data_IF_926045510148
#
_entry.id   IF_926045510148
#
_cell.length_a   1.000
_cell.length_b   1.000
_cell.length_c   1.000
_cell.angle_alpha   90.00
_cell.angle_beta   90.00
_cell.angle_gamma   90.00
#
_symmetry.space_group_name_H-M   'P 1'
#
loop_
_entity.id
_entity.type
_entity.pdbx_description
1 polymer ?
#
# COMPACT_ATOMS: atom_id res chain seq x y z
N UNK A 1 -56.56 1.78 1.75
CA UNK A 1 -54.90 2.40 1.38
C UNK A 1 -54.43 2.92 1.99
N UNK A 2 -53.70 1.70 2.90
CA UNK A 2 -52.81 1.97 4.14
C UNK A 2 -51.70 0.75 4.41
N UNK A 3 -51.04 0.08 3.33
CA UNK A 3 -50.74 -1.17 3.30
C UNK A 3 -49.23 -1.24 2.17
N UNK A 4 -49.17 -0.13 2.18
CA UNK A 4 -47.93 -0.51 0.65
C UNK A 4 -46.69 0.75 1.16
N UNK A 5 -46.63 1.38 2.46
CA UNK A 5 -45.48 2.08 2.96
C UNK A 5 -44.64 1.76 3.78
N UNK A 6 -44.73 0.34 4.32
CA UNK A 6 -43.47 -0.51 5.22
C UNK A 6 -42.69 -1.49 4.15
N UNK A 7 -43.11 -1.57 3.46
CA UNK A 7 -41.82 -2.94 2.75
C UNK A 7 -41.51 -1.92 1.98
N UNK A 8 -40.91 -0.91 1.70
CA UNK A 8 -39.87 0.06 1.24
C UNK A 8 -38.88 0.31 2.11
N UNK A 9 -39.18 0.33 3.58
CA UNK A 9 -38.21 1.00 4.70
C UNK A 9 -37.48 -0.19 5.16
N UNK A 10 -37.40 -1.67 4.67
CA UNK A 10 -36.87 -2.54 5.23
C UNK A 10 -35.43 -2.77 4.06
N UNK A 11 -35.62 -2.39 3.18
CA UNK A 11 -34.53 -2.46 1.73
C UNK A 11 -33.22 -1.71 1.90
N UNK A 12 -33.19 -0.45 2.29
CA UNK A 12 -32.70 0.84 2.46
C UNK A 12 -31.47 0.39 3.62
N UNK A 13 -31.85 -0.64 4.85
CA UNK A 13 -30.87 -0.82 5.60
C UNK A 13 -29.62 -1.65 5.70
N UNK A 14 -29.85 -2.51 4.42
CA UNK A 14 -29.06 -3.10 4.25
C UNK A 14 -27.85 -2.67 3.46
N UNK A 15 -27.94 -1.87 2.81
CA UNK A 15 -26.90 -0.87 1.56
C UNK A 15 -25.78 -0.32 2.85
N UNK A 16 -26.60 0.53 4.09
CA UNK A 16 -25.74 1.19 4.65
C UNK A 16 -24.82 0.46 5.23
N UNK A 17 -25.50 -0.56 5.94
CA UNK A 17 -23.77 -1.91 6.39
C UNK A 17 -22.48 -2.06 5.91
N UNK A 18 -23.19 -2.39 4.37
CA UNK A 18 -21.49 -2.58 3.35
C UNK A 18 -20.40 -1.66 3.55
N UNK A 19 -21.30 -0.27 3.04
CA UNK A 19 -20.65 0.87 3.05
C UNK A 19 -19.77 1.21 4.62
N UNK A 20 -20.33 0.84 5.54
CA UNK A 20 -19.27 0.49 6.78
C UNK A 20 -18.47 0.48 6.69
N UNK A 21 -17.98 -1.02 6.38
CA UNK A 21 -16.97 -1.56 6.26
C UNK A 21 -15.72 -1.24 5.32
N UNK A 22 -16.44 -0.10 4.66
CA UNK A 22 -15.45 0.24 3.55
C UNK A 22 -14.11 1.12 4.40
N UNK A 23 -12.63 1.30 3.80
CA UNK A 23 -11.55 1.68 4.49
C UNK A 23 -10.71 0.70 4.88
N UNK A 24 -9.56 1.53 5.40
CA UNK A 24 -7.87 1.07 6.00
C UNK A 24 -8.39 0.12 6.88
N UNK A 25 -7.47 -0.61 7.09
CA UNK A 25 -7.45 -1.76 8.23
C UNK A 25 -6.11 -2.26 8.66
N UNK A 26 -5.34 -1.69 9.73
CA UNK A 26 -4.27 -2.30 10.13
C UNK A 26 -4.05 -2.93 11.62
N UNK A 27 -3.44 -3.74 11.27
CA UNK A 27 -2.95 -4.75 12.46
C UNK A 27 -2.00 -5.78 12.51
N UNK A 28 -2.06 -6.84 13.04
CA UNK A 28 -0.99 -7.67 13.14
C UNK A 28 -1.51 -9.48 13.01
N UNK A 29 -0.95 -10.18 12.34
CA UNK A 29 -1.24 -10.89 11.86
C UNK A 29 -0.75 -12.29 12.70
N UNK A 30 -0.76 -13.43 13.83
CA UNK A 30 0.15 -14.49 14.72
C UNK A 30 0.39 -15.39 13.47
N UNK A 31 1.87 -15.59 13.61
CA UNK A 31 2.19 -17.16 13.03
C UNK A 31 3.33 -17.78 13.52
N UNK A 32 3.23 -19.25 13.16
CA UNK A 32 4.73 -20.02 13.79
C UNK A 32 5.69 -19.52 13.76
N UNK A 33 6.73 -19.90 14.05
CA UNK A 33 8.59 -19.81 13.77
C UNK A 33 8.32 -19.97 12.40
N UNK A 34 9.15 -18.54 11.17
CA UNK A 34 9.27 -18.95 10.17
C UNK A 34 8.57 -17.82 9.04
N UNK A 35 8.87 -17.59 8.21
CA UNK A 35 8.48 -16.70 7.58
C UNK A 35 9.39 -15.47 7.04
N UNK A 36 9.06 -14.92 6.19
CA UNK A 36 9.83 -13.44 5.42
C UNK A 36 9.75 -12.49 6.44
N UNK A 37 9.67 -12.25 7.77
CA UNK A 37 9.15 -11.16 8.63
C UNK A 37 8.97 -11.98 10.40
N UNK A 38 10.13 -11.35 11.25
CA UNK A 38 10.30 -11.52 12.28
C UNK A 38 8.93 -11.44 13.39
N UNK A 39 7.90 -10.20 12.55
CA UNK A 39 6.74 -9.70 12.88
C UNK A 39 5.74 -9.65 11.55
N UNK A 40 4.48 -9.65 11.42
CA UNK A 40 3.73 -9.26 10.33
C UNK A 40 2.76 -8.42 11.15
N UNK A 41 3.16 -7.48 10.14
CA UNK A 41 2.07 -6.06 10.09
C UNK A 41 1.04 -6.40 9.03
N UNK A 42 -0.19 -6.45 9.11
CA UNK A 42 -0.93 -6.16 7.86
C UNK A 42 -2.01 -5.17 7.90
N UNK A 43 -1.58 -4.47 6.77
CA UNK A 43 -2.86 -3.36 6.11
C UNK A 43 -3.91 -3.60 5.17
N UNK A 44 -4.88 -3.85 5.62
CA UNK A 44 -6.34 -4.33 4.48
C UNK A 44 -6.47 -2.82 4.18
N UNK A 45 -6.80 -3.11 2.75
CA UNK A 45 -7.86 -1.66 2.40
C UNK A 45 -8.82 -2.13 1.38
N UNK A 46 -9.95 -2.62 2.12
CA UNK A 46 -11.22 -2.97 1.84
C UNK A 46 -12.31 -1.92 1.50
N UNK A 47 -13.06 -2.28 0.46
CA UNK A 47 -14.20 -1.98 -0.82
C UNK A 47 -15.23 -3.00 -1.02
N UNK A 48 -15.95 -2.61 -0.86
CA UNK A 48 -17.38 -3.65 -0.77
C UNK A 48 -18.20 -2.90 -1.97
N UNK A 49 -18.62 -3.87 -2.29
CA UNK A 49 -20.00 -2.95 -3.73
C UNK A 49 -20.80 -4.18 -4.12
N UNK A 50 -21.96 -4.20 -3.29
CA UNK A 50 -22.77 -5.29 -3.67
C UNK A 50 -22.32 -6.90 -3.15
N UNK A 51 -21.92 -6.54 -2.19
CA UNK A 51 -21.57 -7.91 -0.72
C UNK A 51 -19.74 -8.56 -1.40
N UNK A 52 -19.71 -8.26 -2.98
CA UNK A 52 -18.40 -8.62 -3.09
C UNK A 52 -17.31 -7.42 -2.55
N UNK A 53 -16.07 -8.36 -2.08
CA UNK A 53 -14.97 -7.67 -1.52
C UNK A 53 -13.87 -7.42 -2.23
N UNK A 54 -12.98 -6.69 -2.94
CA UNK A 54 -12.05 -6.22 -3.52
C UNK A 54 -11.08 -5.25 -2.55
N UNK A 55 -9.95 -5.16 -2.89
CA UNK A 55 -8.62 -4.54 -2.81
C UNK A 55 -7.55 -4.81 -2.57
N UNK A 56 -6.37 -4.37 -2.18
CA UNK A 56 -5.07 -4.36 -1.51
C UNK A 56 -5.00 -5.33 -0.22
N UNK A 57 -4.28 -6.06 -0.38
CA UNK A 57 -3.35 -6.44 1.35
C UNK A 57 -1.85 -6.30 1.26
N UNK A 58 -1.28 -5.61 2.31
CA UNK A 58 0.07 -5.64 2.10
C UNK A 58 0.63 -5.91 3.71
N UNK A 59 1.56 -7.00 3.47
CA UNK A 59 2.19 -7.78 4.65
C UNK A 59 3.79 -7.31 4.88
N UNK A 60 3.80 -6.43 5.99
CA UNK A 60 4.70 -5.91 6.29
C UNK A 60 5.71 -6.15 7.53
N UNK A 61 7.04 -5.68 7.09
CA UNK A 61 7.49 -5.32 8.69
C UNK A 61 7.44 -3.98 8.62
N UNK A 62 7.94 -3.29 7.88
CA UNK A 62 7.63 -2.03 7.91
C UNK A 62 7.45 -1.42 6.21
N UNK A 63 7.56 -0.29 6.37
CA UNK A 63 6.76 0.66 4.79
C UNK A 63 8.30 -0.07 3.71
N UNK A 64 9.19 -0.13 3.82
CA UNK A 64 10.27 -0.81 2.50
C UNK A 64 10.25 -1.97 2.86
N UNK A 65 10.09 -2.71 3.15
CA UNK A 65 9.74 -4.49 3.51
C UNK A 65 8.80 -5.11 3.43
N UNK A 66 7.69 -5.10 2.28
CA UNK A 66 6.55 -5.19 2.02
C UNK A 66 6.09 -6.53 0.91
N UNK A 67 4.86 -7.23 1.14
CA UNK A 67 4.35 -8.01 0.01
C UNK A 67 2.84 -7.23 -0.37
N UNK A 68 2.75 -6.79 -0.99
CA UNK A 68 1.57 -6.18 -2.02
C UNK A 68 0.51 -7.24 -2.66
N UNK A 69 -0.88 -7.38 -2.38
CA UNK A 69 -1.49 -8.40 -2.73
C UNK A 69 -3.10 -7.75 -3.23
N UNK A 70 -3.18 -8.55 -4.68
CA UNK A 70 -4.66 -8.17 -4.64
C UNK A 70 -5.41 -9.23 -4.16
N UNK A 71 -6.97 -8.98 -3.76
CA UNK A 71 -7.35 -10.39 -3.00
C UNK A 71 -8.62 -9.52 -3.46
N UNK A 72 -9.46 -11.02 -3.49
CA UNK A 72 -11.17 -10.89 -3.95
C UNK A 72 -11.65 -11.79 -2.43
N UNK A 73 -13.48 -11.27 -2.42
CA UNK A 73 -13.74 -11.89 -1.08
C UNK A 73 -15.29 -11.26 -1.23
N UNK A 74 -15.87 -11.75 0.00
CA UNK A 74 -17.47 -12.02 0.12
C UNK A 74 -17.68 -12.00 1.88
N UNK A 75 -18.39 -10.48 1.62
CA UNK A 75 -19.58 -10.03 2.81
C UNK A 75 -20.65 -11.10 3.25
N UNK A 76 -20.69 -11.09 4.39
CA UNK A 76 -21.94 -11.72 4.77
C UNK A 76 -22.72 -10.77 5.98
N UNK A 77 -24.00 -10.10 5.42
CA UNK A 77 -24.32 -8.97 6.02
C UNK A 77 -25.32 -9.25 7.22
N UNK A 78 -25.52 -10.63 7.29
CA UNK A 78 -26.10 -11.30 8.37
C UNK A 78 -25.23 -12.09 9.50
N UNK A 79 -24.02 -12.28 9.49
CA UNK A 79 -23.01 -12.86 10.26
C UNK A 79 -21.90 -11.65 10.20
N UNK A 80 -22.05 -10.40 9.67
CA UNK A 80 -21.26 -9.49 9.46
C UNK A 80 -19.71 -10.13 9.49
N UNK A 81 -19.41 -11.09 8.59
CA UNK A 81 -18.40 -11.51 8.22
C UNK A 81 -18.24 -11.28 6.89
N UNK A 82 -16.36 -11.41 6.44
CA UNK A 82 -15.74 -10.42 5.17
C UNK A 82 -14.62 -12.05 4.90
N UNK A 83 -15.07 -12.92 3.92
CA UNK A 83 -14.41 -14.23 3.99
C UNK A 83 -13.43 -13.46 2.67
N UNK A 84 -12.02 -13.53 2.81
CA UNK A 84 -11.43 -13.09 1.53
C UNK A 84 -10.33 -14.20 1.54
N UNK A 85 -9.81 -13.80 -0.18
CA UNK A 85 -9.03 -14.56 -0.81
C UNK A 85 -8.10 -13.67 -1.63
N UNK A 86 -6.61 -14.17 -1.36
CA UNK A 86 -5.48 -13.53 -1.82
C UNK A 86 -5.22 -14.08 -3.28
N UNK A 87 -4.93 -13.42 -4.27
CA UNK A 87 -4.82 -13.41 -5.47
C UNK A 87 -3.74 -13.63 -6.23
N UNK A 88 -3.23 -12.52 -6.37
CA UNK A 88 -2.07 -12.46 -6.87
C UNK A 88 -1.43 -11.08 -5.89
N UNK A 89 0.42 -12.31 -6.13
CA UNK A 89 1.36 -11.12 -5.27
C UNK A 89 1.82 -9.67 -6.74
N UNK A 90 1.91 -8.29 -6.82
CA UNK A 90 1.48 -7.22 -7.30
C UNK A 90 3.10 -6.86 -6.90
N UNK A 91 3.68 -6.61 -5.64
CA UNK A 91 4.79 -6.35 -5.37
C UNK A 91 5.26 -6.57 -4.40
N UNK A 92 6.47 -7.05 -4.47
CA UNK A 92 7.06 -7.59 -2.60
C UNK A 92 8.63 -7.04 -3.05
N UNK A 93 8.70 -6.65 -1.85
CA UNK A 93 10.14 -5.64 -1.52
C UNK A 93 10.69 -7.04 -0.07
N UNK A 94 11.26 -7.88 -0.28
CA UNK A 94 11.61 -8.98 0.85
C UNK A 94 13.10 -10.16 0.57
N UNK A 95 13.87 -10.31 1.82
CA UNK A 95 14.62 -10.92 1.50
C UNK A 95 14.51 -11.65 -0.01
N UNK A 96 15.90 -12.77 -0.76
CA UNK A 96 15.81 -13.38 -1.70
C UNK A 96 15.76 -14.77 -1.41
N UNK A 97 16.29 -15.38 0.14
CA UNK A 97 15.93 -16.30 0.43
C UNK A 97 14.08 -16.72 1.23
N UNK A 98 13.16 -15.33 1.06
CA UNK A 98 11.88 -15.57 0.97
C UNK A 98 10.96 -16.00 -0.09
N UNK A 99 10.32 -16.79 0.31
CA UNK A 99 8.71 -17.31 -0.48
C UNK A 99 7.68 -16.15 0.13
N UNK A 100 6.56 -15.72 -0.49
CA UNK A 100 5.67 -15.13 0.01
C UNK A 100 4.16 -16.51 0.32
N UNK A 101 3.39 -15.96 1.65
CA UNK A 101 2.50 -16.97 1.34
C UNK A 101 1.07 -16.78 0.54
N UNK A 102 0.48 -16.81 -0.47
CA UNK A 102 -0.89 -16.91 -0.47
C UNK A 102 -2.39 -17.40 0.62
N UNK A 103 -2.88 -16.01 1.06
CA UNK A 103 -3.48 -16.40 2.23
C UNK A 103 -5.14 -16.41 1.64
N UNK A 104 -6.29 -16.64 2.83
CA UNK A 104 -7.22 -16.67 2.96
C UNK A 104 -7.48 -16.07 4.65
N UNK A 105 -8.81 -15.48 4.58
CA UNK A 105 -8.84 -15.14 6.44
C UNK A 105 -10.30 -14.94 6.11
N UNK A 106 -11.19 -15.19 6.89
CA UNK A 106 -12.08 -15.13 7.50
C UNK A 106 -12.82 -14.34 8.77
N UNK A 107 -12.88 -13.03 8.91
CA UNK A 107 -12.87 -11.98 9.26
C UNK A 107 -14.31 -11.90 10.18
N UNK A 108 -14.61 -11.48 11.26
CA UNK A 108 -15.67 -11.00 11.66
C UNK A 108 -15.40 -9.55 12.19
N UNK A 109 -16.42 -8.73 11.82
CA UNK A 109 -16.05 -7.57 12.39
C UNK A 109 -16.83 -7.25 13.62
N UNK A 110 -16.92 -6.14 14.46
CA UNK A 110 -17.36 -6.28 15.73
C UNK A 110 -16.76 -4.77 16.21
N UNK A 111 -17.63 -3.93 17.20
CA UNK A 111 -17.60 -2.66 17.18
C UNK A 111 -17.85 -2.60 18.86
N UNK A 112 -16.79 -2.05 19.44
CA UNK A 112 -17.38 -1.99 21.01
C UNK A 112 -16.41 -0.49 21.26
N UNK A 113 -17.55 0.39 21.30
CA UNK A 113 -17.25 1.94 21.73
C UNK A 113 -16.70 2.35 20.59
N UNK A 114 -15.80 3.24 20.35
CA UNK A 114 -14.64 3.58 19.33
C UNK A 114 -14.04 2.72 18.73
N UNK A 115 -14.32 1.37 19.15
CA UNK A 115 -13.23 0.46 18.66
C UNK A 115 -13.49 -0.62 17.77
N UNK A 116 -13.52 -0.05 16.09
CA UNK A 116 -14.02 -1.14 15.18
C UNK A 116 -12.65 -1.99 14.79
N UNK A 117 -13.23 -3.23 15.02
CA UNK A 117 -12.17 -4.76 15.09
C UNK A 117 -12.83 -5.66 14.04
N UNK A 118 -11.59 -5.92 13.19
CA UNK A 118 -12.24 -7.04 11.88
C UNK A 118 -10.98 -7.90 12.87
N UNK A 119 -11.40 -9.11 12.83
CA UNK A 119 -10.67 -10.38 13.48
C UNK A 119 -11.19 -11.81 13.34
N UNK A 120 -10.09 -12.61 13.06
CA UNK A 120 -10.47 -14.17 12.75
C UNK A 120 -9.21 -15.10 12.44
N UNK A 121 -9.85 -16.09 11.70
CA UNK A 121 -8.43 -17.05 11.34
C UNK A 121 -7.89 -16.85 9.82
N UNK A 122 -6.51 -17.00 9.46
CA UNK A 122 -6.03 -17.02 8.46
C UNK A 122 -5.78 -18.36 8.31
N UNK A 123 -5.44 -18.87 6.84
CA UNK A 123 -4.51 -19.76 6.57
C UNK A 123 -4.00 -19.40 4.92
N UNK A 124 -3.12 -20.57 4.55
CA UNK A 124 -2.86 -20.04 3.01
C UNK A 124 -1.81 -21.56 2.90
N UNK A 125 -1.43 -21.12 0.87
CA UNK A 125 -0.19 -21.89 0.49
C UNK A 125 1.23 -20.73 0.24
N UNK A 126 1.93 -21.43 0.30
CA UNK A 126 3.16 -20.85 -0.44
C UNK A 126 3.11 -20.65 -1.64
N UNK A 127 3.36 -19.56 -2.14
CA UNK A 127 3.25 -19.02 -3.80
C UNK A 127 4.29 -19.84 -4.54
N UNK A 128 3.64 -19.75 -5.73
CA UNK A 128 3.95 -21.14 -6.48
C UNK A 128 4.18 -22.58 -6.03
N UNK A 129 3.73 -23.02 -5.40
CA UNK A 129 3.72 -24.30 -4.57
C UNK A 129 2.28 -24.96 -3.67
N UNK A 130 2.41 -25.45 -3.26
CA UNK A 130 1.73 -26.37 -2.61
C UNK A 130 1.57 -27.07 -1.23
N UNK A 131 2.74 -26.51 -0.36
CA UNK A 131 2.72 -26.61 0.90
C UNK A 131 2.20 -25.24 1.41
N UNK A 132 1.77 -25.92 2.71
CA UNK A 132 0.82 -25.49 3.35
C UNK A 132 1.07 -24.01 4.26
N UNK A 133 1.14 -22.55 4.40
CA UNK A 133 1.49 -21.78 5.33
C UNK A 133 0.99 -22.33 6.47
N UNK A 134 1.79 -22.05 7.70
CA UNK A 134 1.11 -22.21 9.04
C UNK A 134 0.18 -21.26 9.93
N UNK A 135 -1.49 -21.83 9.56
CA UNK A 135 -2.23 -20.86 9.69
C UNK A 135 -1.97 -20.19 11.38
N UNK A 136 -2.80 -19.23 11.53
CA UNK A 136 -2.49 -18.45 12.70
C UNK A 136 -4.34 -17.66 12.98
N UNK A 137 -3.65 -16.51 13.23
CA UNK A 137 -4.87 -15.61 14.20
C UNK A 137 -4.83 -13.81 13.26
N UNK A 138 -5.66 -13.06 12.93
CA UNK A 138 -5.34 -11.79 12.77
C UNK A 138 -6.24 -10.93 13.56
N UNK A 139 -6.10 -9.65 13.87
CA UNK A 139 -6.99 -8.83 14.31
C UNK A 139 -6.44 -7.59 13.54
N UNK A 140 -7.51 -6.88 13.26
CA UNK A 140 -7.32 -5.52 12.47
C UNK A 140 -8.18 -4.73 13.41
N UNK A 141 -7.73 -3.01 13.34
CA UNK A 141 -8.34 -2.21 13.45
C UNK A 141 -8.75 -1.16 12.47
N UNK A 142 -9.55 -0.63 12.76
CA UNK A 142 -9.84 1.05 11.77
C UNK A 142 -8.91 1.89 11.83
N UNK A 143 -7.98 2.63 10.62
CA UNK A 143 -7.60 3.77 10.69
C UNK A 143 -8.23 4.42 9.77
N UNK A 144 -7.74 5.75 9.79
CA UNK A 144 -8.02 6.92 8.98
C UNK A 144 -7.12 7.02 7.35
N UNK A 145 -6.23 6.68 7.29
CA UNK A 145 -4.85 6.56 6.49
C UNK A 145 -4.24 5.18 6.17
N UNK A 146 -4.25 5.23 5.22
CA UNK A 146 -2.77 4.03 4.82
C UNK A 146 -1.27 4.28 4.93
N UNK A 147 -0.74 3.36 5.26
CA UNK A 147 1.03 4.07 5.20
C UNK A 147 1.19 3.68 3.57
N UNK A 148 0.46 2.90 2.79
CA UNK A 148 0.55 2.44 1.62
C UNK A 148 0.07 3.40 0.25
N UNK A 149 -0.68 4.37 0.80
CA UNK A 149 -1.82 5.42 0.01
C UNK A 149 -1.14 6.26 -0.55
N UNK A 150 0.08 6.95 -0.20
CA UNK A 150 0.96 7.95 -0.57
C UNK A 150 1.95 7.25 -1.78
N UNK A 151 1.56 6.32 -2.43
CA UNK A 151 2.22 5.94 -3.15
C UNK A 151 2.22 6.71 -4.98
N UNK A 152 2.71 7.80 -4.65
CA UNK A 152 1.96 8.25 -5.93
C UNK A 152 2.50 7.40 -7.26
N UNK A 153 1.73 7.18 -7.94
CA UNK A 153 1.99 6.35 -9.47
C UNK A 153 1.72 7.76 -11.36
N UNK A 154 3.28 7.00 -11.36
CA UNK A 154 3.78 8.10 -12.88
C UNK A 154 3.50 7.21 -14.07
N UNK A 155 3.11 7.15 -14.93
CA UNK A 155 2.93 6.54 -16.52
C UNK A 155 4.11 7.43 -17.08
N UNK A 156 5.26 6.72 -17.65
CA UNK A 156 6.09 7.03 -18.72
C UNK A 156 6.16 6.09 -19.85
N UNK A 157 6.67 6.96 -20.66
CA UNK A 157 6.54 6.29 -22.03
C UNK A 157 8.02 6.67 -22.85
N UNK A 158 9.34 6.72 -21.60
CA UNK A 158 10.46 7.27 -22.06
C UNK A 158 11.52 6.22 -21.37
N UNK A 159 12.78 5.64 -22.23
CA UNK A 159 13.75 5.50 -21.81
C UNK A 159 14.08 5.76 -20.40
N UNK A 160 14.69 6.64 -19.93
CA UNK A 160 15.01 7.44 -18.90
C UNK A 160 14.20 8.88 -18.29
N UNK A 161 14.49 8.75 -16.88
CA UNK A 161 13.98 9.97 -16.11
C UNK A 161 14.99 10.53 -15.84
N UNK A 162 14.59 11.72 -15.09
CA UNK A 162 14.94 12.42 -14.12
C UNK A 162 14.63 13.07 -12.77
N UNK A 163 15.14 12.82 -11.60
CA UNK A 163 14.36 13.21 -10.67
C UNK A 163 15.37 14.59 -10.12
N UNK A 164 14.97 15.44 -9.84
CA UNK A 164 15.25 16.52 -9.22
C UNK A 164 14.58 16.89 -8.12
N UNK A 165 15.23 16.46 -6.60
CA UNK A 165 15.02 16.98 -5.04
C UNK A 165 15.02 17.98 -4.33
N UNK A 166 14.71 18.85 -3.87
CA UNK A 166 14.67 20.15 -3.82
C UNK A 166 13.84 20.05 -2.45
N UNK A 167 14.52 21.04 -1.23
CA UNK A 167 13.70 21.09 -0.05
C UNK A 167 12.28 22.10 -0.62
N UNK A 168 11.64 21.88 -0.03
CA UNK A 168 9.93 21.84 -0.43
C UNK A 168 9.94 23.71 0.13
N UNK A 169 10.38 24.20 1.23
CA UNK A 169 9.72 25.35 1.85
C UNK A 169 11.06 26.55 2.29
N UNK A 170 11.18 26.07 3.51
CA UNK A 170 12.61 26.66 4.14
C UNK A 170 13.60 25.70 4.16
N UNK A 171 14.82 26.12 3.91
CA UNK A 171 15.87 25.18 3.94
C UNK A 171 16.14 25.47 5.66
N UNK A 172 16.15 24.25 6.11
CA UNK A 172 15.80 24.12 7.59
C UNK A 172 16.76 22.71 7.89
N UNK A 173 17.60 22.12 6.93
CA UNK A 173 18.80 21.48 6.99
C UNK A 173 18.52 19.59 6.92
N UNK A 174 17.17 19.59 6.39
CA UNK A 174 16.40 18.87 5.89
C UNK A 174 17.60 17.54 5.04
N UNK A 175 18.00 16.21 5.89
CA UNK A 175 18.37 15.37 4.81
C UNK A 175 18.18 14.20 4.42
N UNK A 176 17.96 13.47 3.54
CA UNK A 176 17.07 12.67 2.96
C UNK A 176 18.23 11.42 2.32
N UNK A 177 17.75 10.05 2.28
CA UNK A 177 18.08 8.98 1.47
C UNK A 177 17.01 8.75 0.41
N UNK A 178 17.93 8.19 -0.43
CA UNK A 178 16.79 7.92 -1.38
C UNK A 178 17.20 6.64 -1.78
N UNK A 179 16.35 5.06 -2.26
CA UNK A 179 16.41 4.25 -3.09
C UNK A 179 15.62 3.83 -4.03
N UNK A 180 15.79 3.22 -4.21
CA UNK A 180 15.64 2.66 -6.00
C UNK A 180 14.96 1.05 -5.88
N UNK A 181 14.12 0.28 -5.51
CA UNK A 181 13.74 -0.81 -5.67
C UNK A 181 14.67 -1.35 -3.99
N UNK A 182 14.75 -0.43 -3.44
CA UNK A 182 15.45 -1.20 -2.05
C UNK A 182 16.89 -0.61 -2.31
N UNK A 183 17.47 -0.72 -3.53
CA UNK A 183 18.93 -0.14 -3.32
C UNK A 183 19.12 1.35 -3.51
N UNK A 184 19.83 1.69 -2.94
CA UNK A 184 20.26 3.01 -2.14
C UNK A 184 21.09 3.97 -3.91
N UNK A 185 20.61 5.21 -3.85
CA UNK A 185 20.78 5.73 -4.84
C UNK A 185 21.51 6.94 -4.37
N UNK A 186 21.09 7.65 -3.33
CA UNK A 186 21.45 8.38 -2.52
C UNK A 186 21.80 8.29 -0.75
N UNK A 187 22.38 8.82 -0.60
CA UNK A 187 22.63 8.42 1.05
C UNK A 187 22.92 9.89 2.32
N UNK A 188 22.22 9.95 3.37
CA UNK A 188 22.41 11.05 3.86
C UNK A 188 22.62 12.89 2.84
N UNK A 189 22.09 12.61 1.85
CA UNK A 189 22.35 14.21 1.24
C UNK A 189 21.27 15.28 2.01
N UNK A 190 21.63 16.39 2.37
CA UNK A 190 21.25 17.89 2.58
C UNK A 190 20.85 18.18 1.37
N UNK A 191 19.23 18.28 1.57
CA UNK A 191 18.50 19.23 0.49
C UNK A 191 19.08 20.83 0.96
N UNK A 192 18.31 21.50 -0.22
CA UNK A 192 19.09 22.83 -0.66
C UNK A 192 18.21 23.40 -1.91
N UNK A 193 18.52 24.73 -2.35
CA UNK A 193 18.10 25.17 -3.06
C UNK A 193 18.64 24.95 -4.22
N UNK A 194 19.68 23.90 -4.70
CA UNK A 194 20.12 23.22 -6.04
C UNK A 194 19.27 21.74 -5.89
N UNK A 195 18.99 21.44 -6.79
CA UNK A 195 18.75 20.03 -6.63
C UNK A 195 19.70 18.98 -6.45
N UNK A 196 19.24 17.83 -5.90
CA UNK A 196 19.66 16.27 -5.89
C UNK A 196 19.11 16.04 -6.95
N UNK A 197 20.33 15.81 -8.07
CA UNK A 197 19.86 15.04 -9.46
C UNK A 197 19.80 13.69 -9.25
N UNK A 198 19.37 12.63 -10.18
CA UNK A 198 19.15 11.28 -10.22
C UNK A 198 18.70 11.14 -11.74
N UNK A 199 19.42 10.59 -12.23
CA UNK A 199 18.76 9.69 -13.58
C UNK A 199 18.24 8.38 -13.40
N UNK A 200 17.61 7.80 -13.70
CA UNK A 200 16.51 6.33 -13.39
C UNK A 200 16.62 5.85 -14.92
N UNK A 201 17.11 4.47 -15.58
CA UNK A 201 16.73 4.07 -16.77
C UNK A 201 15.32 2.91 -16.22
N UNK A 202 14.31 3.44 -17.38
CA UNK A 202 13.31 2.86 -17.15
C UNK A 202 12.29 2.15 -18.70
N UNK A 203 12.52 0.74 -18.87
CA UNK A 203 12.04 -0.13 -20.06
C UNK A 203 11.34 -1.34 -19.58
N UNK A 204 11.08 -1.76 -20.56
CA UNK A 204 10.63 -3.19 -20.28
C UNK A 204 10.75 -4.16 -19.25
N UNK A 205 12.65 -4.09 -18.92
CA UNK A 205 12.79 -4.84 -17.90
C UNK A 205 13.00 -4.33 -16.47
N UNK A 206 12.73 -3.00 -16.90
CA UNK A 206 12.24 -2.68 -15.64
C UNK A 206 11.11 -1.58 -15.59
N UNK A 207 9.78 -2.54 -15.99
CA UNK A 207 8.95 -1.56 -16.09
C UNK A 207 7.91 -1.15 -14.75
N UNK A 208 8.51 -1.47 -13.70
CA UNK A 208 7.93 -0.78 -12.29
C UNK A 208 9.24 -0.81 -11.57
N UNK A 209 9.31 0.60 -11.03
CA UNK A 209 10.40 0.73 -10.17
C UNK A 209 9.60 1.49 -9.18
N UNK A 210 10.06 1.43 -8.09
CA UNK A 210 9.64 2.27 -6.67
C UNK A 210 10.66 2.99 -6.53
N UNK A 211 10.72 4.44 -5.75
CA UNK A 211 11.63 5.47 -5.73
C UNK A 211 10.93 6.14 -4.41
N UNK A 212 11.63 5.54 -2.96
CA UNK A 212 11.46 5.60 -1.67
C UNK A 212 12.27 6.95 -1.47
N UNK A 213 12.06 7.78 -0.75
CA UNK A 213 12.59 9.14 -0.10
C UNK A 213 12.29 8.57 1.38
N UNK A 214 13.76 8.93 1.80
CA UNK A 214 13.75 8.32 3.41
C UNK A 214 14.08 9.43 4.22
N UNK A 215 14.00 9.79 5.40
CA UNK A 215 13.98 11.21 5.96
C UNK A 215 14.79 11.02 7.09
N UNK A 216 16.15 11.10 7.04
CA UNK A 216 17.60 10.88 7.66
C UNK A 216 17.66 11.98 9.11
N UNK A 217 17.20 13.07 9.13
CA UNK A 217 16.62 13.83 10.01
C UNK A 217 15.29 14.61 9.52
N UNK A 218 14.93 15.29 10.81
CA UNK A 218 13.42 16.10 10.77
C UNK A 218 13.97 17.81 10.36
N UNK A 219 15.33 17.89 9.74
CA UNK A 219 15.38 19.49 10.23
C UNK A 219 14.95 20.20 11.80
N UNK A 220 14.68 21.78 10.97
CA UNK A 220 14.27 22.27 12.62
C UNK A 220 12.89 22.47 12.94
N UNK A 221 12.16 22.26 11.26
CA UNK A 221 10.45 22.30 11.43
C UNK A 221 10.42 20.84 10.40
N UNK A 222 9.79 19.86 11.24
CA UNK A 222 9.13 18.43 11.34
C UNK A 222 7.82 18.75 10.78
N UNK A 223 7.36 17.59 9.78
CA UNK A 223 8.38 16.84 8.86
C UNK A 223 8.81 16.81 7.97
N UNK A 224 9.94 16.36 7.35
CA UNK A 224 10.93 16.61 6.37
C UNK A 224 9.99 16.46 5.19
N UNK A 225 10.56 17.16 4.23
CA UNK A 225 9.74 17.25 3.54
C UNK A 225 9.96 17.74 2.04
N UNK A 226 10.36 17.02 1.07
CA UNK A 226 10.83 17.40 0.04
C UNK A 226 9.98 17.58 -1.56
N UNK A 227 10.06 18.17 -2.55
CA UNK A 227 9.48 18.54 -3.69
C UNK A 227 10.48 17.49 -4.63
N UNK A 228 10.22 16.87 -5.31
CA UNK A 228 10.63 15.78 -6.49
C UNK A 228 9.93 16.93 -7.83
N UNK A 229 10.85 17.00 -8.41
CA UNK A 229 10.42 17.18 -9.94
C UNK A 229 10.59 15.99 -10.89
N UNK A 230 9.67 15.51 -11.71
CA UNK A 230 10.35 14.42 -12.22
C UNK A 230 10.24 14.82 -13.37
N UNK A 231 11.40 14.48 -14.47
CA UNK A 231 11.29 14.53 -16.12
C UNK A 231 11.46 13.29 -16.55
N UNK A 232 10.23 12.88 -18.08
CA UNK A 232 9.83 11.80 -18.44
C UNK A 232 10.13 12.68 -19.74
N UNK A 233 10.89 12.43 -20.77
CA UNK A 233 11.15 13.75 -21.57
C UNK A 233 10.53 14.82 -21.93
N UNK A 234 9.06 15.17 -22.36
CA UNK A 234 8.78 16.45 -22.58
C UNK A 234 7.82 16.96 -21.18
N UNK A 235 7.60 15.61 -20.53
CA UNK A 235 6.97 15.92 -19.68
C UNK A 235 7.35 15.53 -17.99
N UNK A 236 6.72 16.96 -17.17
CA UNK A 236 7.45 16.83 -15.94
C UNK A 236 6.30 16.61 -15.04
N UNK A 237 6.50 16.23 -14.27
CA UNK A 237 5.48 15.58 -12.77
C UNK A 237 6.22 16.30 -11.72
N UNK A 238 5.32 17.07 -10.48
CA UNK A 238 5.60 17.74 -9.54
C UNK A 238 5.07 16.83 -8.32
N UNK A 239 5.82 16.38 -7.54
CA UNK A 239 5.21 15.75 -6.23
C UNK A 239 5.82 16.12 -4.94
N UNK A 240 5.07 16.47 -3.94
CA UNK A 240 5.37 16.95 -2.73
C UNK A 240 5.68 15.45 -1.92
N UNK A 241 7.04 15.37 -1.49
CA UNK A 241 7.01 13.73 -0.59
C UNK A 241 7.38 14.59 1.04
N UNK A 242 6.42 13.91 1.39
CA UNK A 242 7.08 14.10 2.98
C UNK A 242 6.99 12.58 4.13
N UNK A 243 7.89 12.57 4.66
CA UNK A 243 8.39 11.43 5.52
C UNK A 243 8.57 12.46 6.56
N UNK A 244 8.94 11.10 7.77
CA UNK A 244 9.07 11.28 8.95
C UNK A 244 10.24 9.84 9.52
N UNK A 245 10.54 9.84 10.72
CA UNK A 245 11.09 8.86 11.39
C UNK A 245 10.43 7.42 11.43
N UNK A 246 8.75 7.47 11.20
CA UNK A 246 8.40 6.27 11.06
C UNK A 246 7.91 5.67 9.29
N UNK A 247 7.90 6.89 8.82
CA UNK A 247 7.11 6.70 7.37
C UNK A 247 8.05 7.73 6.43
N UNK A 248 8.07 6.43 5.15
CA UNK A 248 8.95 7.22 3.88
C UNK A 248 7.68 7.64 2.99
N UNK A 249 8.62 8.67 2.18
CA UNK A 249 7.65 9.23 0.95
C UNK A 249 8.14 8.07 -0.32
N UNK A 250 6.76 7.78 -1.03
CA UNK A 250 6.92 6.91 -2.12
C UNK A 250 6.58 7.42 -3.77
N UNK A 251 7.16 7.14 -4.65
CA UNK A 251 6.67 7.44 -5.86
C UNK A 251 6.82 6.28 -6.60
N UNK A 252 5.88 5.58 -7.57
CA UNK A 252 6.10 4.53 -8.08
C UNK A 252 6.28 5.02 -10.24
N UNK A 253 6.93 4.66 -10.42
CA UNK A 253 7.17 4.62 -12.05
C UNK A 253 6.87 3.35 -12.93
N UNK A 254 5.64 3.56 -13.42
CA UNK A 254 5.50 2.62 -14.04
C UNK A 254 5.88 2.84 -15.45
N UNK A 255 6.60 1.89 -16.49
CA UNK A 255 6.61 2.06 -18.14
C UNK A 255 6.08 1.51 -18.85
N UNK A 256 5.22 2.87 -19.54
CA UNK A 256 3.80 2.10 -20.41
C UNK A 256 4.82 2.24 -21.83
N UNK A 257 5.30 1.08 -22.57
CA UNK A 257 5.34 1.17 -23.96
C UNK A 257 4.56 2.07 -25.13
N UNK A 258 5.17 2.96 -25.45
CA UNK A 258 4.35 4.09 -26.57
C UNK A 258 3.24 2.97 -27.56
N UNK A 259 4.37 1.47 -27.89
CA UNK A 259 3.44 0.91 -29.00
C UNK A 259 1.85 0.39 -28.46
N UNK A 260 2.08 0.31 -27.32
CA UNK A 260 0.55 -0.13 -26.69
C UNK A 260 -0.51 0.90 -25.82
N UNK A 261 0.45 2.18 -25.59
CA UNK A 261 -0.22 3.32 -24.89
C UNK A 261 -1.24 3.90 -25.55
N UNK A 262 -2.66 2.93 -25.82
CA UNK A 262 -3.75 3.23 -26.60
C UNK A 262 -4.62 2.65 -26.82
N UNK A 263 -4.66 1.58 -26.28
CA UNK A 263 -5.60 0.02 -27.05
C UNK A 263 -6.13 -0.33 -25.59
N UNK A 264 -6.58 0.74 -25.09
CA UNK A 264 -8.09 0.90 -23.94
C UNK A 264 -9.45 1.57 -24.38
#
# INVERSE_FOLDING_TARGET
VKWQLTTILVLLQTVAFSQQLNGVWKGTLTQQAGGCFPVYNVELQVNIINNKVAGFCYHYSDVLNYVKKNYNGFYNAATKTIDIQEEKVTTFHIPSDCTPCIRYFSLAYSNSGNKEILSGDWGGVVMNGTAPCTPGKITLHRVAQSDFNHIQEIKVDTGMIRLDFYDNAEIDGDSISVTLDNRPLLSHQKLGLKPLTLEVKVDLDHREQEITMIADNLGTIPPNTAMVIITAADRKYRLFLKSDKQRSAQVRVIYEDPRFAGAN
#
